data_IF_700811545809
#
_entry.id   IF_700811545809
#
_cell.length_a   1.000
_cell.length_b   1.000
_cell.length_c   1.000
_cell.angle_alpha   90.00
_cell.angle_beta   90.00
_cell.angle_gamma   90.00
#
_symmetry.space_group_name_H-M   'P 1'
#
loop_
_entity.id
_entity.type
_entity.pdbx_description
1 polymer ?
#
# COMPACT_ATOMS: atom_id res chain seq x y z
N UNK A 1 -27.03 35.44 12.82
CA UNK A 1 -25.69 34.21 12.64
C UNK A 1 -24.76 34.22 11.38
N UNK A 2 -24.34 35.30 10.92
CA UNK A 2 -23.57 35.21 9.94
C UNK A 2 -22.14 35.83 10.23
N UNK A 3 -21.34 35.98 11.43
CA UNK A 3 -20.63 36.52 11.89
C UNK A 3 -19.18 35.74 12.28
N UNK A 4 -19.55 34.04 12.38
CA UNK A 4 -18.29 33.05 12.50
C UNK A 4 -18.14 32.69 11.05
N UNK A 5 -18.62 33.10 9.93
CA UNK A 5 -18.00 32.35 8.58
C UNK A 5 -16.50 33.25 8.09
N UNK A 6 -16.54 34.00 8.49
CA UNK A 6 -15.61 35.06 8.07
C UNK A 6 -14.22 34.71 9.08
N UNK A 7 -14.23 34.42 9.95
CA UNK A 7 -13.22 34.64 10.91
C UNK A 7 -12.28 32.89 10.54
N UNK A 8 -12.72 32.05 9.57
CA UNK A 8 -12.23 31.18 9.22
C UNK A 8 -10.91 30.85 7.65
N UNK A 9 -11.89 32.24 7.13
CA UNK A 9 -10.57 32.37 5.40
C UNK A 9 -10.00 33.38 5.87
N UNK A 10 -9.32 34.07 7.27
CA UNK A 10 -8.71 35.23 7.50
C UNK A 10 -7.32 34.22 8.42
N UNK A 11 -7.57 32.81 8.42
CA UNK A 11 -6.58 32.47 9.25
C UNK A 11 -5.78 31.49 8.03
N UNK A 12 -5.99 31.17 7.07
CA UNK A 12 -5.54 30.80 5.83
C UNK A 12 -4.76 31.72 4.81
N UNK A 13 -4.38 32.94 5.94
CA UNK A 13 -3.42 33.93 4.35
C UNK A 13 -2.30 34.93 5.51
N UNK A 14 -1.01 34.05 6.59
CA UNK A 14 -0.16 34.66 6.25
C UNK A 14 0.90 33.30 6.65
N UNK A 15 1.41 33.06 5.75
CA UNK A 15 2.31 32.02 5.23
C UNK A 15 2.82 32.09 4.00
N UNK A 16 2.29 32.63 2.89
CA UNK A 16 3.54 33.19 1.82
C UNK A 16 3.77 34.79 2.25
N UNK A 17 4.69 35.39 2.98
CA UNK A 17 6.44 35.95 3.04
C UNK A 17 6.78 35.83 4.02
N UNK A 18 8.21 35.91 4.60
CA UNK A 18 9.05 36.79 4.97
C UNK A 18 9.40 36.00 6.42
N UNK A 19 10.15 35.08 6.15
CA UNK A 19 11.87 35.09 7.39
C UNK A 19 12.40 34.06 6.65
N UNK A 20 13.36 35.07 6.19
CA UNK A 20 14.38 35.92 6.20
C UNK A 20 16.04 35.43 5.54
N UNK A 21 16.66 36.38 4.73
CA UNK A 21 17.80 36.72 4.30
C UNK A 21 18.53 36.33 5.50
N UNK A 22 19.83 35.47 5.39
CA UNK A 22 21.17 35.44 5.43
C UNK A 22 21.35 34.88 6.70
N UNK A 23 22.96 33.91 6.59
CA UNK A 23 23.36 33.63 8.49
C UNK A 23 22.29 32.11 8.62
N UNK A 24 23.51 31.08 8.67
CA UNK A 24 23.24 29.76 9.22
C UNK A 24 22.57 28.64 8.66
N UNK A 25 23.27 28.62 7.17
CA UNK A 25 22.72 27.49 6.17
C UNK A 25 23.56 26.22 6.90
N UNK A 26 24.45 26.28 7.69
CA UNK A 26 25.13 25.16 8.21
C UNK A 26 24.54 24.75 9.53
N UNK A 27 23.88 25.29 10.46
CA UNK A 27 22.93 25.24 11.57
C UNK A 27 21.69 24.26 10.94
N UNK A 28 21.26 24.95 9.81
CA UNK A 28 19.75 24.31 8.84
C UNK A 28 19.97 23.07 8.59
N UNK A 29 21.40 22.89 7.82
CA UNK A 29 21.96 21.73 7.09
C UNK A 29 22.31 20.89 7.83
N UNK A 30 22.91 20.88 9.80
CA UNK A 30 23.01 19.77 10.65
C UNK A 30 21.44 19.40 11.57
N UNK A 31 20.67 20.14 11.62
CA UNK A 31 18.95 19.65 11.30
C UNK A 31 18.24 19.17 10.39
N UNK A 32 18.19 19.38 9.18
CA UNK A 32 18.00 18.44 8.11
C UNK A 32 18.68 17.19 8.18
N UNK A 33 20.13 17.72 8.57
CA UNK A 33 21.03 15.84 7.89
C UNK A 33 20.00 15.09 9.42
N UNK A 34 20.50 15.58 10.30
CA UNK A 34 19.56 14.77 11.66
C UNK A 34 18.20 14.13 11.43
N UNK A 35 17.23 15.05 10.89
CA UNK A 35 16.25 14.48 10.36
C UNK A 35 16.18 13.39 9.28
N UNK A 36 17.23 13.45 8.53
CA UNK A 36 17.20 12.99 7.49
C UNK A 36 18.00 11.18 7.94
N UNK A 37 18.45 11.58 9.03
CA UNK A 37 19.48 10.03 9.76
C UNK A 37 18.37 9.41 10.34
N UNK A 38 17.36 9.89 11.31
CA UNK A 38 16.61 9.60 12.26
C UNK A 38 15.23 9.03 10.84
N UNK A 39 14.91 9.76 9.90
CA UNK A 39 13.79 9.01 8.92
C UNK A 39 14.60 7.64 8.26
N UNK A 40 15.76 8.01 7.59
CA UNK A 40 16.59 7.28 6.61
C UNK A 40 17.28 5.80 7.52
N UNK A 41 17.63 6.37 8.63
CA UNK A 41 18.14 5.68 9.37
C UNK A 41 17.32 4.43 10.12
N UNK A 42 16.36 4.76 10.52
CA UNK A 42 15.59 3.79 11.16
C UNK A 42 15.11 2.53 10.16
N UNK A 43 14.60 3.66 8.75
CA UNK A 43 14.20 2.41 7.67
C UNK A 43 15.54 1.59 7.65
N UNK A 44 16.82 1.80 7.31
CA UNK A 44 17.53 1.08 7.32
C UNK A 44 17.63 -0.17 8.00
N UNK A 45 17.92 0.36 9.53
CA UNK A 45 17.52 -0.50 10.52
C UNK A 45 16.67 -1.91 10.39
N UNK A 46 15.54 -2.06 10.18
CA UNK A 46 14.69 -2.40 10.07
C UNK A 46 14.20 -3.01 9.00
N UNK A 47 15.32 -2.64 7.65
CA UNK A 47 15.20 -3.62 6.62
C UNK A 47 16.65 -4.48 6.56
N UNK A 48 17.56 -4.25 7.92
CA UNK A 48 18.52 -5.35 7.92
C UNK A 48 17.74 -6.43 9.60
N UNK A 49 16.99 -5.61 9.67
CA UNK A 49 16.13 -6.36 10.90
C UNK A 49 15.39 -7.17 10.42
N UNK A 50 14.71 -7.18 9.37
CA UNK A 50 13.87 -8.06 8.33
C UNK A 50 14.64 -8.92 7.13
N UNK A 51 16.10 -8.48 6.59
CA UNK A 51 16.58 -9.74 6.09
C UNK A 51 17.24 -10.86 7.25
N UNK A 52 17.62 -10.00 8.40
CA UNK A 52 18.21 -10.69 9.88
C UNK A 52 17.54 -12.06 10.25
N UNK A 53 15.64 -11.96 10.22
CA UNK A 53 14.90 -12.51 10.35
C UNK A 53 14.60 -13.62 9.44
N UNK A 54 14.55 -13.21 7.98
CA UNK A 54 14.65 -14.54 7.08
C UNK A 54 15.48 -15.40 7.13
N UNK A 55 16.71 -14.93 7.16
CA UNK A 55 17.94 -15.66 7.57
C UNK A 55 18.24 -16.50 8.67
N UNK A 56 17.50 -16.34 10.05
CA UNK A 56 17.54 -17.17 10.81
C UNK A 56 16.37 -18.01 10.76
N UNK A 57 15.25 -17.53 10.00
CA UNK A 57 14.23 -19.00 9.60
C UNK A 57 14.77 -19.69 8.14
N UNK A 58 15.38 -18.90 7.67
CA UNK A 58 16.55 -20.36 6.84
C UNK A 58 17.50 -21.24 7.39
N UNK A 59 17.96 -20.78 8.57
CA UNK A 59 19.09 -21.36 9.67
C UNK A 59 18.11 -22.50 10.22
N UNK A 60 16.64 -22.51 10.50
CA UNK A 60 16.42 -23.30 11.20
C UNK A 60 16.12 -24.24 9.76
N UNK A 61 15.11 -23.75 8.71
CA UNK A 61 14.49 -24.71 7.54
C UNK A 61 15.86 -25.95 7.09
N UNK A 62 17.00 -25.10 6.82
CA UNK A 62 18.38 -26.25 6.84
C UNK A 62 18.57 -27.01 8.24
N UNK A 63 18.39 -26.70 9.31
CA UNK A 63 18.37 -27.30 10.04
C UNK A 63 17.25 -28.85 10.36
N UNK A 64 15.97 -28.56 9.90
CA UNK A 64 14.87 -29.43 9.32
C UNK A 64 15.08 -30.42 8.44
N UNK A 65 15.83 -29.87 7.34
CA UNK A 65 15.68 -30.20 6.27
C UNK A 65 17.12 -31.62 6.39
N UNK A 66 18.06 -30.75 7.32
CA UNK A 66 19.16 -31.98 7.80
C UNK A 66 18.69 -33.17 8.78
N UNK A 67 17.78 -32.59 9.70
CA UNK A 67 17.28 -33.64 10.65
C UNK A 67 16.08 -34.36 9.78
N UNK A 68 15.42 -34.26 8.42
CA UNK A 68 14.36 -35.10 8.16
C UNK A 68 15.10 -35.92 7.22
N UNK A 69 16.19 -35.70 6.12
CA UNK A 69 17.36 -35.69 5.91
C UNK A 69 17.52 -37.53 6.55
N UNK A 70 17.55 -37.76 8.11
CA UNK A 70 17.64 -38.89 8.57
C UNK A 70 16.82 -39.27 9.20
N UNK A 71 15.18 -38.90 8.45
CA UNK A 71 14.18 -39.52 9.18
C UNK A 71 13.39 -40.28 7.48
N UNK A 72 13.72 -39.73 6.59
CA UNK A 72 13.06 -40.20 5.19
C UNK A 72 13.73 -41.36 4.48
N UNK A 73 14.56 -42.13 5.57
CA UNK A 73 15.01 -43.41 4.67
C UNK A 73 13.90 -44.12 4.93
N UNK A 74 12.84 -44.18 5.63
CA UNK A 74 11.70 -45.16 6.26
C UNK A 74 11.03 -45.11 5.35
N UNK A 75 10.30 -44.17 5.03
CA UNK A 75 8.78 -43.75 4.20
C UNK A 75 8.85 -43.25 2.88
N UNK A 76 9.14 -44.41 1.85
CA UNK A 76 9.39 -44.17 0.55
C UNK A 76 8.69 -45.20 -0.30
N UNK A 77 7.99 -45.74 0.89
CA UNK A 77 7.45 -47.22 -0.10
C UNK A 77 5.55 -47.35 -0.05
N UNK A 78 4.73 -46.30 0.34
CA UNK A 78 3.23 -46.71 0.49
C UNK A 78 2.73 -45.83 -0.49
N UNK A 79 2.86 -44.66 -0.88
CA UNK A 79 1.93 -44.01 -1.95
C UNK A 79 1.88 -43.79 -2.92
N UNK A 80 2.02 -45.22 -3.34
CA UNK A 80 1.77 -44.90 -5.28
C UNK A 80 0.27 -45.37 -5.77
N UNK A 81 -0.73 -44.84 -4.64
CA UNK A 81 -2.34 -45.71 -5.25
C UNK A 81 -2.46 -44.40 -4.75
N UNK A 82 -3.39 -43.32 -5.46
CA UNK A 82 -4.46 -43.21 -5.97
C UNK A 82 -4.45 -42.34 -6.38
N UNK A 83 -4.62 -42.65 -7.74
CA UNK A 83 -5.31 -41.52 -8.58
C UNK A 83 -6.82 -41.07 -8.57
N UNK A 84 -7.15 -39.41 -8.62
CA UNK A 84 -8.75 -39.76 -9.21
C UNK A 84 -8.76 -38.17 -9.70
N UNK A 85 -9.77 -37.54 -10.35
CA UNK A 85 -9.77 -36.33 -11.68
C UNK A 85 -9.97 -35.22 -10.98
N UNK A 86 -9.87 -34.25 -12.07
CA UNK A 86 -9.76 -32.64 -11.75
C UNK A 86 -11.31 -32.38 -11.45
N UNK A 87 -10.97 -31.33 -10.31
CA UNK A 87 -12.36 -30.19 -10.30
C UNK A 87 -11.94 -29.15 -10.72
N UNK A 88 -13.07 -28.31 -11.44
CA UNK A 88 -13.18 -27.29 -11.86
C UNK A 88 -13.03 -26.52 -10.76
N UNK A 89 -11.71 -25.15 -11.33
CA UNK A 89 -12.09 -23.91 -10.86
C UNK A 89 -12.97 -22.97 -11.76
N UNK A 90 -13.95 -22.55 -10.49
CA UNK A 90 -15.20 -21.63 -10.07
C UNK A 90 -14.28 -20.01 -10.65
N UNK A 91 -13.56 -19.61 -11.43
CA UNK A 91 -13.17 -18.09 -11.38
C UNK A 91 -14.08 -17.60 -10.63
N UNK A 92 -13.92 -16.99 -9.58
CA UNK A 92 -15.07 -15.98 -8.83
C UNK A 92 -14.51 -14.60 -9.49
N UNK A 93 -14.53 -14.16 -10.57
CA UNK A 93 -14.74 -13.02 -10.95
C UNK A 93 -14.67 -11.96 -10.41
N UNK A 94 -14.04 -11.22 -10.13
CA UNK A 94 -13.65 -9.00 -9.63
C UNK A 94 -14.80 -8.62 -9.80
N UNK A 95 -15.91 -8.90 -9.60
CA UNK A 95 -17.46 -8.15 -9.43
C UNK A 95 -17.02 -6.81 -8.21
N UNK A 96 -16.52 -7.80 -7.22
CA UNK A 96 -16.30 -6.76 -5.84
C UNK A 96 -15.49 -5.65 -5.96
N UNK A 97 -14.67 -5.61 -6.97
CA UNK A 97 -13.40 -4.39 -7.12
C UNK A 97 -14.24 -2.97 -7.76
N UNK A 98 -15.21 -3.25 -8.78
CA UNK A 98 -16.36 -2.66 -9.37
C UNK A 98 -16.95 -2.18 -8.93
N UNK A 99 -17.87 -2.36 -7.85
CA UNK A 99 -18.74 -2.30 -7.08
C UNK A 99 -17.94 -0.58 -5.54
N UNK A 100 -17.43 -1.35 -5.21
CA UNK A 100 -16.15 -0.36 -4.55
C UNK A 100 -15.84 0.63 -5.24
N UNK A 101 -15.17 0.82 -6.39
CA UNK A 101 -14.98 2.13 -7.43
C UNK A 101 -15.98 2.70 -7.67
N UNK A 102 -17.43 2.58 -7.92
CA UNK A 102 -19.00 2.73 -8.27
C UNK A 102 -19.17 3.60 -7.08
N UNK A 103 -18.90 2.81 -5.62
CA UNK A 103 -19.75 3.76 -4.76
C UNK A 103 -19.00 4.75 -4.45
N UNK A 104 -17.29 4.77 -4.27
CA UNK A 104 -15.98 6.24 -4.00
C UNK A 104 -17.14 7.41 -4.98
N UNK A 105 -16.57 6.72 -6.44
CA UNK A 105 -17.06 7.83 -7.42
C UNK A 105 -18.63 8.68 -7.03
N UNK A 106 -19.47 7.93 -6.90
CA UNK A 106 -21.14 7.99 -7.06
C UNK A 106 -20.79 9.05 -5.50
N UNK A 107 -20.20 8.62 -4.59
CA UNK A 107 -20.13 9.38 -3.25
C UNK A 107 -19.36 11.06 -3.58
N UNK A 108 -18.36 10.61 -4.25
CA UNK A 108 -17.88 12.04 -4.68
C UNK A 108 -18.41 12.97 -5.55
N UNK A 109 -18.85 12.49 -6.24
CA UNK A 109 -19.72 13.00 -7.35
C UNK A 109 -21.30 13.84 -6.80
N UNK A 110 -21.80 13.01 -6.11
CA UNK A 110 -23.26 13.65 -4.75
C UNK A 110 -22.58 14.52 -4.26
N UNK A 111 -21.16 14.51 -3.36
CA UNK A 111 -20.98 15.43 -2.41
C UNK A 111 -20.85 16.87 -3.05
N UNK A 112 -19.61 16.62 -4.23
CA UNK A 112 -19.18 17.92 -5.19
C UNK A 112 -20.10 18.47 -6.05
N UNK A 113 -21.35 18.04 -6.65
CA UNK A 113 -21.89 18.69 -7.35
C UNK A 113 -23.69 18.62 -6.83
N UNK A 114 -23.34 18.28 -5.37
CA UNK A 114 -24.34 18.79 -4.60
C UNK A 114 -26.12 17.70 -5.06
N UNK A 115 -25.72 16.80 -6.23
CA UNK A 115 -26.76 15.91 -7.24
C UNK A 115 -27.45 14.72 -6.21
N UNK A 116 -28.68 14.11 -6.82
CA UNK A 116 -28.43 12.66 -6.36
C UNK A 116 -28.36 12.18 -6.72
N UNK A 117 -27.74 10.96 -6.29
CA UNK A 117 -27.08 9.60 -6.87
C UNK A 117 -28.06 8.93 -7.75
N UNK A 118 -28.73 9.17 -7.79
CA UNK A 118 -30.14 8.09 -9.45
C UNK A 118 -29.80 9.04 -10.68
N UNK A 119 -29.35 10.14 -10.71
CA UNK A 119 -29.27 10.78 -11.87
C UNK A 119 -27.56 10.39 -12.65
N UNK A 120 -26.87 9.45 -12.01
CA UNK A 120 -25.55 9.32 -12.19
C UNK A 120 -25.63 8.41 -12.41
N UNK A 121 -24.80 7.47 -13.73
CA UNK A 121 -24.21 6.56 -14.41
C UNK A 121 -22.90 6.01 -14.50
N UNK A 122 -22.56 5.02 -13.50
CA UNK A 122 -20.95 5.17 -13.03
C UNK A 122 -20.85 3.75 -13.76
N UNK A 123 -19.89 3.18 -14.78
CA UNK A 123 -19.48 2.30 -15.24
C UNK A 123 -17.75 1.98 -15.82
N UNK A 124 -17.66 1.09 -15.61
CA UNK A 124 -16.04 0.74 -15.86
C UNK A 124 -15.72 0.80 -17.78
N UNK A 125 -14.90 1.85 -18.27
CA UNK A 125 -14.51 1.87 -19.37
C UNK A 125 -12.89 1.68 -19.37
N UNK A 126 -12.95 0.32 -20.27
CA UNK A 126 -11.92 0.55 -20.66
C UNK A 126 -11.21 1.02 -22.05
N UNK A 127 -9.95 1.63 -21.58
CA UNK A 127 -9.19 2.07 -22.83
C UNK A 127 -8.95 1.72 -24.09
N UNK A 128 -9.24 1.46 -25.54
CA UNK A 128 -8.62 0.87 -26.34
C UNK A 128 -7.01 0.72 -26.79
N UNK A 129 -6.74 -0.21 -27.37
CA UNK A 129 -5.04 -0.02 -27.23
C UNK A 129 -4.66 0.99 -28.54
N UNK A 130 -5.67 1.68 -29.03
CA UNK A 130 -5.14 2.67 -30.24
C UNK A 130 -5.45 3.98 -30.17
N UNK A 131 -4.10 4.45 -30.76
CA UNK A 131 -4.23 6.55 -30.32
C UNK A 131 -5.28 6.87 -31.24
N UNK A 132 -6.23 6.39 -31.08
CA UNK A 132 -7.40 7.44 -32.36
C UNK A 132 -8.37 7.47 -30.89
N UNK A 133 -8.10 8.88 -30.74
CA UNK A 133 -9.11 9.88 -30.15
C UNK A 133 -10.28 9.89 -31.10
#
# INVERSE_FOLDING_TARGET
MKKKLMVCAAFWLPTLALTGCGSQFGDKMVRAGMNTLMGMGTVFVVLIFIAFLISRFKYISQLENWFRNRKTKNEQAVTETVAEEPAADEEEIDETDDLALVAVITAALAASLETSPDKLIVRSIRRKNTNRW
#
